data_IF_422640718322
#
_entry.id   IF_422640718322
#
_cell.length_a   1.000
_cell.length_b   1.000
_cell.length_c   1.000
_cell.angle_alpha   90.00
_cell.angle_beta   90.00
_cell.angle_gamma   90.00
#
_symmetry.space_group_name_H-M   'P 1'
#
loop_
_entity.id
_entity.type
_entity.pdbx_description
1 polymer ?
#
# COMPACT_ATOMS: atom_id res chain seq x y z
N UNK A 1 23.71 -5.99 31.31
CA UNK A 1 22.54 -5.00 31.28
C UNK A 1 21.89 -5.43 31.33
N UNK A 2 20.50 -5.39 31.81
CA UNK A 2 18.85 -5.55 31.67
C UNK A 2 18.55 -4.38 30.68
N UNK A 3 18.61 -3.11 30.62
CA UNK A 3 17.98 -2.04 30.05
C UNK A 3 17.33 -1.71 28.89
N UNK A 4 17.39 -2.64 27.98
CA UNK A 4 17.45 -2.62 26.27
C UNK A 4 16.08 -3.92 26.02
N UNK A 5 16.02 -4.92 26.89
CA UNK A 5 14.80 -6.06 26.88
C UNK A 5 13.55 -5.09 26.55
N UNK A 6 13.21 -4.57 27.38
CA UNK A 6 11.90 -4.14 27.46
C UNK A 6 11.67 -3.10 26.38
N UNK A 7 12.64 -2.29 26.03
CA UNK A 7 12.21 -2.00 24.64
C UNK A 7 12.08 -2.06 23.45
N UNK A 8 13.04 -3.34 23.36
CA UNK A 8 12.85 -4.51 22.28
C UNK A 8 11.51 -4.81 21.98
N UNK A 9 11.33 -5.44 23.40
CA UNK A 9 9.65 -6.06 23.42
C UNK A 9 8.62 -5.09 23.02
N UNK A 10 8.58 -4.21 23.60
CA UNK A 10 7.76 -2.77 23.20
C UNK A 10 7.78 -2.48 21.61
N UNK A 11 8.70 -2.14 21.19
CA UNK A 11 9.40 -2.33 19.56
C UNK A 11 8.75 -3.48 18.80
N UNK A 12 8.86 -3.91 19.07
CA UNK A 12 8.24 -5.12 18.39
C UNK A 12 6.71 -5.66 18.58
N UNK A 13 6.10 -5.33 19.63
CA UNK A 13 4.53 -5.00 19.92
C UNK A 13 4.13 -3.84 18.62
N UNK A 14 4.92 -2.28 19.21
CA UNK A 14 4.49 -1.25 18.43
C UNK A 14 4.64 -1.65 17.04
N UNK A 15 5.64 -2.18 16.55
CA UNK A 15 5.47 -2.20 15.19
C UNK A 15 5.14 -3.46 14.24
N UNK A 16 4.28 -4.70 14.91
CA UNK A 16 3.06 -5.66 14.84
C UNK A 16 1.86 -4.97 14.75
N UNK A 17 1.56 -3.90 15.45
CA UNK A 17 0.03 -3.38 15.39
C UNK A 17 0.75 -2.37 14.13
N UNK A 18 1.55 -1.55 13.70
CA UNK A 18 1.60 -0.60 13.12
C UNK A 18 1.22 -2.01 11.41
N UNK A 19 2.15 -2.65 11.35
CA UNK A 19 1.94 -3.20 10.17
C UNK A 19 0.60 -3.82 9.77
N UNK A 20 0.38 -4.67 11.45
CA UNK A 20 -1.16 -5.20 10.98
C UNK A 20 -2.19 -4.37 10.28
N UNK A 21 -2.14 -2.97 10.88
CA UNK A 21 -3.17 -2.06 10.91
C UNK A 21 -2.85 -1.58 9.01
N UNK A 22 -1.74 -1.38 8.61
CA UNK A 22 -1.50 -0.99 7.32
C UNK A 22 -1.74 -2.39 6.28
N UNK A 23 -1.45 -3.63 6.81
CA UNK A 23 -2.16 -4.83 5.90
C UNK A 23 -3.75 -5.13 5.32
N UNK A 24 -4.22 -4.31 6.42
CA UNK A 24 -5.58 -4.09 6.15
C UNK A 24 -6.90 -2.91 5.80
N UNK A 25 -5.71 -1.26 5.93
CA UNK A 25 -6.45 -0.13 5.17
C UNK A 25 -5.77 -0.20 3.71
N UNK A 26 -4.46 -0.62 3.24
CA UNK A 26 -3.94 -0.88 1.72
C UNK A 26 -5.13 -1.36 0.87
N UNK A 27 -5.55 -2.66 1.00
CA UNK A 27 -6.29 -3.75 0.63
C UNK A 27 -7.75 -2.85 0.32
N UNK A 28 -8.38 -2.37 1.47
CA UNK A 28 -9.44 -1.73 1.61
C UNK A 28 -9.03 -0.42 0.73
N UNK A 29 -8.47 0.03 0.94
CA UNK A 29 -8.32 2.01 0.01
C UNK A 29 -8.47 1.22 -1.55
N UNK A 30 -7.39 0.12 -1.34
CA UNK A 30 -7.47 -0.27 -3.23
C UNK A 30 -9.03 -0.92 -3.77
N UNK A 31 -9.94 -1.45 -2.86
CA UNK A 31 -11.02 -2.29 -3.43
C UNK A 31 -11.94 -1.12 -3.47
N UNK A 32 -11.93 -0.06 -2.78
CA UNK A 32 -12.97 1.07 -2.89
C UNK A 32 -12.88 1.92 -3.87
N UNK A 33 -11.21 1.73 -4.65
CA UNK A 33 -10.48 2.77 -5.64
C UNK A 33 -10.75 1.76 -6.56
N UNK A 34 -10.94 0.36 -6.80
CA UNK A 34 -11.27 -0.53 -7.82
C UNK A 34 -12.75 -0.73 -8.14
N UNK A 35 -12.70 -0.65 -9.32
CA UNK A 35 -13.99 -1.41 -10.15
C UNK A 35 -14.89 -2.45 -9.66
N UNK A 36 -16.01 -2.73 -9.89
CA UNK A 36 -16.33 -4.29 -9.00
C UNK A 36 -15.57 -5.81 -9.98
N UNK A 37 -15.40 -5.55 -11.09
CA UNK A 37 -15.21 -6.26 -11.53
C UNK A 37 -13.58 -7.19 -11.58
N UNK A 38 -12.81 -5.80 -10.99
CA UNK A 38 -11.19 -5.72 -11.36
C UNK A 38 -10.88 -5.89 -9.68
N UNK A 39 -11.74 -5.46 -8.67
CA UNK A 39 -11.01 -6.04 -7.44
C UNK A 39 -10.03 -6.68 -7.08
N UNK A 40 -10.36 -8.07 -7.71
CA UNK A 40 -9.33 -9.22 -7.30
C UNK A 40 -8.07 -9.06 -7.63
N UNK A 41 -7.81 -8.37 -9.57
CA UNK A 41 -6.83 -8.16 -9.89
C UNK A 41 -5.68 -7.19 -9.33
N UNK A 42 -6.41 -6.06 -9.17
CA UNK A 42 -6.09 -4.86 -8.25
C UNK A 42 -5.60 -5.17 -7.11
N UNK A 43 -6.19 -5.95 -6.13
CA UNK A 43 -5.37 -6.57 -4.95
C UNK A 43 -4.20 -7.61 -5.08
N UNK A 44 -4.41 -8.42 -6.10
CA UNK A 44 -3.13 -9.41 -6.66
C UNK A 44 -1.95 -8.51 -7.19
N UNK A 45 -2.05 -8.10 -8.47
CA UNK A 45 -1.07 -6.68 -8.55
C UNK A 45 -0.89 -6.15 -7.12
N UNK A 46 -1.15 -5.33 -6.20
CA UNK A 46 -0.87 -4.66 -4.67
C UNK A 46 -0.03 -5.90 -3.96
N UNK A 47 0.01 -7.09 -4.26
CA UNK A 47 0.81 -8.23 -3.54
C UNK A 47 2.01 -8.86 -3.98
N UNK A 48 1.76 -8.63 -5.50
CA UNK A 48 2.58 -9.05 -6.18
C UNK A 48 3.84 -7.88 -6.18
N UNK A 49 3.58 -6.74 -6.52
CA UNK A 49 4.21 -5.77 -5.96
C UNK A 49 5.10 -5.51 -4.61
N UNK A 50 4.27 -6.26 -3.46
CA UNK A 50 4.62 -6.04 -2.05
C UNK A 50 5.66 -7.49 -1.86
N UNK A 51 5.52 -8.30 -2.69
CA UNK A 51 6.08 -9.38 -2.60
C UNK A 51 7.53 -9.42 -3.42
N UNK A 52 7.57 -8.35 -4.77
CA UNK A 52 8.78 -8.16 -5.59
C UNK A 52 9.41 -7.48 -4.28
N UNK A 53 8.51 -6.27 -3.88
CA UNK A 53 9.80 -5.73 -3.51
C UNK A 53 10.50 -6.38 -2.58
N UNK A 54 9.52 -7.10 -1.53
CA UNK A 54 10.46 -7.76 -0.85
C UNK A 54 12.21 -9.13 -1.23
N UNK A 55 11.66 -9.21 -2.08
CA UNK A 55 12.52 -9.98 -2.64
C UNK A 55 13.89 -9.06 -3.22
N UNK A 56 13.74 -7.82 -4.07
CA UNK A 56 14.69 -6.41 -3.84
C UNK A 56 14.91 -6.56 -3.06
N UNK A 57 14.79 -6.06 -2.26
CA UNK A 57 15.41 -5.94 -1.21
C UNK A 57 16.39 -7.09 -0.20
N UNK A 58 15.87 -8.38 -0.06
CA UNK A 58 16.42 -9.37 0.35
C UNK A 58 17.83 -9.80 -0.67
N UNK A 59 17.84 -9.82 -2.55
CA UNK A 59 19.15 -9.34 -3.09
C UNK A 59 19.79 -8.77 -3.00
N UNK A 60 19.51 -7.23 -2.69
CA UNK A 60 19.89 -5.92 -2.22
C UNK A 60 21.17 -6.50 -0.78
N UNK A 61 20.30 -6.83 0.01
CA UNK A 61 20.97 -7.48 1.37
C UNK A 61 21.62 -8.37 0.81
N UNK A 62 21.96 -9.31 0.02
CA UNK A 62 22.56 -10.35 -0.21
C UNK A 62 24.02 -9.95 -0.70
N UNK A 63 23.67 -9.14 -1.58
CA UNK A 63 24.86 -8.47 -2.52
C UNK A 63 25.64 -7.66 -1.55
N UNK A 64 24.93 -7.18 -0.69
CA UNK A 64 26.01 -6.19 0.20
C UNK A 64 26.74 -7.15 1.61
N UNK A 65 25.89 -8.12 2.01
CA UNK A 65 26.38 -9.64 2.92
C UNK A 65 27.68 -9.70 3.11
N UNK A 66 28.14 -9.76 2.15
CA UNK A 66 29.77 -9.68 1.90
C UNK A 66 30.63 -8.82 1.34
N UNK A 67 30.19 -7.70 0.86
CA UNK A 67 31.14 -6.60 0.90
C UNK A 67 31.96 -5.86 1.27
N UNK A 68 31.28 -5.57 2.91
CA UNK A 68 31.99 -4.52 3.93
C UNK A 68 31.23 -5.17 5.13
N UNK A 69 32.80 -5.22 5.94
CA UNK A 69 32.82 -5.06 7.49
C UNK A 69 32.46 -3.53 8.45
N UNK A 70 32.36 -2.33 7.72
CA UNK A 70 32.09 -1.53 7.97
C UNK A 70 31.14 -0.52 7.30
N UNK A 71 30.74 -0.95 5.96
CA UNK A 71 29.99 0.30 5.39
C UNK A 71 28.52 -0.40 5.04
N UNK A 72 28.60 -1.49 4.68
CA UNK A 72 27.67 -2.27 3.97
C UNK A 72 25.94 -2.35 4.43
N UNK A 73 26.24 -2.05 6.14
CA UNK A 73 24.74 -1.74 7.03
C UNK A 73 24.03 -0.33 6.66
N UNK A 74 24.91 0.88 6.17
CA UNK A 74 24.61 1.88 6.29
C UNK A 74 23.60 2.18 4.61
N UNK A 75 24.20 1.31 3.52
CA UNK A 75 23.74 1.29 2.45
C UNK A 75 22.55 0.59 2.30
N UNK A 76 22.50 -0.47 3.10
CA UNK A 76 21.43 -1.94 3.68
C UNK A 76 20.15 -0.44 3.62
N UNK A 77 20.51 0.12 4.50
CA UNK A 77 19.08 1.02 5.68
C UNK A 77 19.09 2.25 4.62
N UNK A 78 19.97 2.84 4.01
CA UNK A 78 19.93 3.79 2.81
C UNK A 78 19.05 3.51 1.42
N UNK A 79 19.24 2.13 0.68
CA UNK A 79 18.80 1.86 -0.03
C UNK A 79 16.79 1.26 0.32
N UNK A 80 17.30 0.82 1.77
CA UNK A 80 15.53 0.72 2.19
C UNK A 80 14.96 2.02 2.66
N UNK A 81 15.34 2.99 2.91
CA UNK A 81 15.07 4.17 3.18
C UNK A 81 14.22 4.63 2.04
N UNK A 82 14.97 4.70 0.63
CA UNK A 82 14.91 5.66 -0.38
C UNK A 82 13.21 5.13 -0.97
N UNK A 83 12.36 3.71 -0.75
CA UNK A 83 11.19 3.53 -1.19
C UNK A 83 9.89 3.85 -0.03
N UNK A 84 10.80 3.97 1.42
CA UNK A 84 9.40 4.38 2.45
C UNK A 84 10.05 6.23 2.29
N UNK A 85 10.83 7.01 1.79
CA UNK A 85 10.39 8.39 1.57
C UNK A 85 9.65 8.34 0.70
N UNK A 86 9.86 7.52 -0.58
CA UNK A 86 8.82 7.92 -1.81
C UNK A 86 7.56 7.64 -1.47
N UNK A 87 7.10 6.53 -0.62
CA UNK A 87 5.98 6.13 -0.07
C UNK A 87 5.30 7.45 0.27
N UNK A 88 6.34 7.79 1.38
CA UNK A 88 5.86 9.17 2.62
C UNK A 88 5.36 10.20 1.83
N UNK A 89 6.26 10.26 0.46
CA UNK A 89 5.42 11.21 -0.25
C UNK A 89 4.83 11.00 -1.28
N UNK A 90 4.38 9.69 -1.26
CA UNK A 90 3.68 9.56 -2.53
C UNK A 90 2.00 9.68 -1.77
N UNK A 91 1.69 9.41 -0.74
CA UNK A 91 0.65 9.41 0.21
C UNK A 91 0.34 10.70 0.73
N UNK A 92 1.21 11.46 0.31
CA UNK A 92 0.48 13.05 0.48
C UNK A 92 -0.63 13.24 -0.56
N UNK A 93 0.20 12.81 -1.56
CA UNK A 93 -0.52 12.97 -3.03
C UNK A 93 -1.75 12.51 -3.43
N UNK A 94 -2.38 11.37 -2.31
CA UNK A 94 -3.12 10.27 -2.60
C UNK A 94 -4.44 11.20 -2.24
N UNK A 95 -5.63 10.61 -2.79
CA UNK A 95 -6.93 11.44 -2.67
C UNK A 95 -7.67 10.09 -1.74
N UNK A 96 -8.40 10.80 -0.72
CA UNK A 96 -9.34 10.37 -0.34
C UNK A 96 -10.10 9.46 -0.42
N UNK A 97 -10.61 7.98 -0.29
CA UNK A 97 -11.40 7.30 -0.77
C UNK A 97 -12.94 7.85 -1.00
N UNK A 98 -13.73 7.75 -2.11
CA UNK A 98 -14.75 8.16 -2.53
C UNK A 98 -16.08 7.61 -1.36
N UNK A 99 -15.56 6.87 -0.99
CA UNK A 99 -16.64 5.98 0.64
C UNK A 99 -16.29 7.03 1.64
N UNK A 100 -15.74 7.35 1.87
CA UNK A 100 -14.97 8.18 3.30
C UNK A 100 -15.62 9.79 2.84
N UNK A 101 -15.48 10.07 1.85
CA UNK A 101 -15.90 11.48 1.02
C UNK A 101 -17.13 11.69 1.48
N UNK A 102 -17.88 10.83 1.22
CA UNK A 102 -19.69 10.41 1.30
C UNK A 102 -19.77 10.67 2.70
N UNK A 103 -18.92 9.70 3.54
CA UNK A 103 -19.48 9.85 4.82
C UNK A 103 -19.14 10.79 5.57
N UNK A 104 -17.86 11.59 5.32
CA UNK A 104 -17.74 12.64 5.68
C UNK A 104 -18.56 14.09 4.99
N UNK A 105 -19.26 14.10 4.41
CA UNK A 105 -20.25 15.00 4.14
C UNK A 105 -19.67 15.69 2.98
N UNK A 106 -18.95 15.18 2.01
CA UNK A 106 -17.92 15.93 1.20
C UNK A 106 -18.28 15.14 -0.37
N UNK A 107 -19.37 15.66 -0.42
CA UNK A 107 -20.30 14.60 -2.01
C UNK A 107 -19.44 15.40 -3.24
N UNK A 108 -19.14 16.74 -3.34
CA UNK A 108 -18.16 17.45 -4.77
C UNK A 108 -16.95 16.94 -4.82
N UNK A 109 -16.73 16.72 -3.82
CA UNK A 109 -14.72 16.14 -3.77
C UNK A 109 -15.24 14.54 -4.06
N UNK A 110 -16.12 13.60 -3.61
CA UNK A 110 -16.49 12.41 -3.62
C UNK A 110 -16.36 11.75 -4.99
N UNK A 111 -17.31 12.78 -5.80
CA UNK A 111 -17.88 12.74 -7.87
C UNK A 111 -16.37 12.94 -8.39
N UNK A 112 -15.84 14.25 -7.82
CA UNK A 112 -14.62 14.61 -8.17
C UNK A 112 -14.09 13.36 -8.79
N UNK A 113 -13.53 12.91 -7.45
CA UNK A 113 -12.22 11.40 -7.23
C UNK A 113 -12.79 10.30 -8.12
N UNK A 114 -14.63 9.89 -7.73
CA UNK A 114 -15.44 8.88 -8.78
C UNK A 114 -15.01 9.03 -10.19
N UNK A 115 -15.25 10.40 -10.73
CA UNK A 115 -14.65 10.63 -11.96
C UNK A 115 -13.44 10.37 -12.84
N UNK A 116 -12.25 11.30 -12.03
CA UNK A 116 -11.00 11.01 -12.02
C UNK A 116 -10.55 9.80 -12.35
N UNK A 117 -11.28 9.11 -11.22
CA UNK A 117 -11.07 7.19 -11.65
C UNK A 117 -11.72 6.23 -12.48
N UNK A 118 -12.87 7.06 -13.23
CA UNK A 118 -13.99 6.63 -14.05
C UNK A 118 -15.06 5.86 -13.59
N UNK A 119 -14.85 5.42 -12.19
CA UNK A 119 -15.27 4.22 -11.40
C UNK A 119 -16.86 4.29 -12.12
N UNK A 120 -17.63 5.45 -12.51
CA UNK A 120 -19.23 5.49 -12.92
C UNK A 120 -18.92 4.76 -14.22
N UNK A 121 -17.78 4.65 -14.78
CA UNK A 121 -17.95 4.68 -16.64
C UNK A 121 -18.01 2.97 -16.43
N UNK A 122 -16.74 2.30 -15.45
CA UNK A 122 -16.50 1.10 -15.28
C UNK A 122 -17.65 0.23 -14.66
N UNK A 123 -18.68 0.81 -13.61
CA UNK A 123 -19.43 0.29 -13.59
C UNK A 123 -21.04 -0.20 -14.37
N UNK A 124 -21.17 1.22 -14.98
CA UNK A 124 -22.31 1.07 -16.56
C UNK A 124 -21.84 0.31 -17.28
N UNK A 125 -20.23 0.69 -17.95
CA UNK A 125 -19.80 -1.34 -18.77
C UNK A 125 -20.30 -2.00 -18.37
N UNK A 126 -19.94 -2.72 -16.93
CA UNK A 126 -20.49 -3.93 -16.36
C UNK A 126 -22.04 -4.26 -16.49
N UNK A 127 -22.69 -2.93 -15.83
CA UNK A 127 -24.31 -3.64 -16.04
C UNK A 127 -24.88 -3.99 -17.37
N UNK A 128 -24.27 -2.71 -18.39
CA UNK A 128 -24.47 -3.43 -20.03
C UNK A 128 -23.77 -5.07 -20.20
N UNK A 129 -22.64 -5.13 -19.42
CA UNK A 129 -22.19 -6.64 -20.29
C UNK A 129 -23.15 -7.73 -19.44
N UNK A 130 -23.54 -7.48 -18.05
CA UNK A 130 -24.02 -8.35 -17.54
C UNK A 130 -25.71 -8.69 -17.64
N UNK A 131 -26.18 -7.57 -18.55
CA UNK A 131 -27.67 -7.45 -19.29
C UNK A 131 -27.65 -7.89 -20.15
N UNK A 132 -26.13 -8.37 -20.71
CA UNK A 132 -26.25 -8.90 -22.61
C UNK A 132 -25.88 -10.52 -22.61
N UNK A 133 -25.17 -11.24 -21.44
CA UNK A 133 -25.27 -12.35 -20.75
C UNK A 133 -26.65 -12.89 -20.14
N UNK A 134 -27.45 -11.82 -19.55
CA UNK A 134 -28.97 -12.54 -19.67
C UNK A 134 -29.78 -12.54 -20.70
#
# INVERSE_FOLDING_TARGET
GAWNLGIIYFSRVLFGLSIGCVSVVVPIYLSEMAPARDRGKIITINNIALTFGQVLASVVAYAFIHSSESVGWRFMFGLGAVPAIVQLWLLTRLPETPRWLRQNNRYEEATAVTKQFRLEEAERVQDNEDQKLN
#
